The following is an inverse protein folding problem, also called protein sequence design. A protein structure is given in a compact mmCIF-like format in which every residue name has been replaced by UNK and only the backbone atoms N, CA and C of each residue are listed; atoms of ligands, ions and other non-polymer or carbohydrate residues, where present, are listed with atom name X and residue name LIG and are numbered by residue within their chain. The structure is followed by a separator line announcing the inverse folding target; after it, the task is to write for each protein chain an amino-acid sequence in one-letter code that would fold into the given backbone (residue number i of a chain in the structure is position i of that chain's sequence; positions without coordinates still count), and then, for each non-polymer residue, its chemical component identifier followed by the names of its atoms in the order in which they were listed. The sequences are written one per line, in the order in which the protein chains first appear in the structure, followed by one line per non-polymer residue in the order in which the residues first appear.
data_IF_449207243864
#
_entry.id   IF_449207243864
#
_cell.length_a   1.000
_cell.length_b   1.000
_cell.length_c   1.000
_cell.angle_alpha   90.00
_cell.angle_beta   90.00
_cell.angle_gamma   90.00
#
_symmetry.space_group_name_H-M   'P 1'
#
loop_
_entity.id
_entity.type
_entity.pdbx_description
1 polymer ?
#
# COMPACT_ATOMS: atom_id res chain seq x y z
N UNK A 1 -18.09 10.51 1.89
CA UNK A 1 -17.90 10.71 3.37
C UNK A 1 -17.42 9.58 4.39
N UNK A 2 -16.03 8.90 4.56
CA UNK A 2 -16.15 7.84 5.30
C UNK A 2 -14.58 8.06 6.07
N UNK A 3 -14.27 8.06 7.30
CA UNK A 3 -13.85 7.64 8.60
C UNK A 3 -12.61 9.33 8.49
N UNK A 4 -12.95 10.44 8.13
CA UNK A 4 -12.61 11.81 8.26
C UNK A 4 -10.62 11.41 7.96
N UNK A 5 -10.36 10.53 7.58
CA UNK A 5 -8.95 10.59 6.94
C UNK A 5 -9.54 10.29 5.45
N UNK A 6 -9.45 11.12 4.41
CA UNK A 6 -9.62 10.52 3.12
C UNK A 6 -8.28 9.58 2.79
N UNK A 7 -8.90 8.53 2.37
CA UNK A 7 -8.20 7.71 1.63
C UNK A 7 -8.31 7.88 -0.01
N UNK A 8 -7.55 8.14 -0.81
CA UNK A 8 -7.08 8.09 -2.20
C UNK A 8 -7.54 6.56 -3.04
N UNK A 9 -8.50 6.51 -3.62
CA UNK A 9 -8.90 5.14 -4.17
C UNK A 9 -8.34 4.98 -5.54
N UNK A 10 -6.72 5.07 -6.08
CA UNK A 10 -6.69 5.03 -7.35
C UNK A 10 -7.16 4.12 -8.63
N UNK A 11 -7.60 3.87 -9.45
CA UNK A 11 -7.78 2.91 -10.69
C UNK A 11 -7.20 3.03 -11.45
N UNK A 12 -6.13 4.12 -12.11
CA UNK A 12 -5.34 4.05 -13.20
C UNK A 12 -3.95 4.84 -12.13
N UNK A 13 -2.99 4.13 -12.29
CA UNK A 13 -1.34 4.72 -11.96
C UNK A 13 -0.43 5.04 -12.77
N UNK A 14 0.16 5.61 -13.31
CA UNK A 14 1.36 6.13 -14.03
C UNK A 14 1.28 5.34 -15.29
N UNK A 15 -0.19 5.18 -15.88
CA UNK A 15 -0.85 4.91 -17.42
C UNK A 15 -0.95 3.30 -16.99
N UNK A 16 -0.84 2.63 -16.17
CA UNK A 16 -1.41 1.20 -15.70
C UNK A 16 -2.39 1.16 -15.09
N UNK A 17 -4.06 0.38 -15.30
CA UNK A 17 -4.82 0.03 -14.79
C UNK A 17 -3.90 -1.01 -13.56
N UNK A 18 -4.79 -0.61 -12.70
CA UNK A 18 -4.37 -1.39 -11.11
C UNK A 18 -4.82 -2.85 -11.41
N UNK A 19 -4.23 -3.91 -10.96
CA UNK A 19 -4.60 -5.06 -10.97
C UNK A 19 -5.49 -5.30 -10.07
N UNK A 20 -6.24 -5.20 -9.20
CA UNK A 20 -7.38 -5.31 -8.39
C UNK A 20 -8.65 -5.21 -9.27
N UNK A 21 -8.51 -4.17 -10.01
CA UNK A 21 -9.77 -4.01 -11.08
C UNK A 21 -9.74 -4.60 -12.17
N UNK A 22 -8.11 -5.15 -12.72
CA UNK A 22 -8.72 -6.62 -13.54
C UNK A 22 -8.97 -8.41 -12.93
N UNK A 23 -9.10 -8.32 -11.57
CA UNK A 23 -9.45 -9.48 -10.93
C UNK A 23 -10.77 -9.62 -11.13
N UNK A 24 -11.05 -10.60 -11.73
CA UNK A 24 -12.13 -11.81 -12.51
C UNK A 24 -13.54 -11.46 -11.47
N UNK A 25 -12.99 -11.81 -10.08
CA UNK A 25 -14.22 -11.50 -8.73
C UNK A 25 -13.70 -10.15 -8.60
N UNK A 26 -13.69 -9.22 -9.15
CA UNK A 26 -13.80 -7.68 -8.60
C UNK A 26 -15.29 -7.69 -7.99
N UNK A 27 -16.03 -7.89 -9.39
CA UNK A 27 -17.46 -7.41 -9.31
C UNK A 27 -18.09 -8.14 -7.56
N UNK A 28 -17.25 -8.92 -7.68
CA UNK A 28 -18.36 -9.31 -6.65
C UNK A 28 -17.84 -9.41 -5.00
N UNK A 29 -16.41 -8.92 -5.04
CA UNK A 29 -15.95 -8.07 -4.14
C UNK A 29 -16.18 -6.62 -3.86
N UNK A 30 -16.56 -5.87 -4.90
CA UNK A 30 -17.16 -4.42 -4.61
C UNK A 30 -18.75 -4.43 -3.62
N UNK A 31 -18.66 -3.60 -2.76
CA UNK A 31 -20.00 -3.53 -1.91
C UNK A 31 -21.07 -2.82 -2.63
N UNK A 32 -22.22 -2.79 -2.76
CA UNK A 32 -23.60 -2.44 -3.02
C UNK A 32 -23.28 -0.78 -2.64
N UNK A 33 -23.74 -0.35 -4.11
CA UNK A 33 -23.45 1.06 -3.55
C UNK A 33 -25.08 1.58 -3.11
N UNK A 34 -25.02 2.56 -1.33
CA UNK A 34 -26.15 2.56 -0.64
C UNK A 34 -27.43 3.42 -1.33
N UNK A 35 -28.60 3.04 -0.85
CA UNK A 35 -29.33 3.92 -1.60
C UNK A 35 -29.40 5.92 -1.38
N UNK A 36 -28.72 6.05 -0.22
CA UNK A 36 -28.13 7.57 -0.09
C UNK A 36 -27.26 8.42 -1.23
N UNK A 37 -26.64 7.54 -1.41
CA UNK A 37 -25.77 7.84 -2.60
C UNK A 37 -26.02 7.60 -3.91
N UNK A 38 -26.74 9.34 -4.85
CA UNK A 38 -26.61 9.59 -5.82
C UNK A 38 -26.15 9.99 -7.10
N UNK A 39 -24.31 9.85 -6.59
CA UNK A 39 -23.67 10.27 -7.56
C UNK A 39 -22.21 9.62 -6.75
N UNK A 40 -21.44 9.41 -7.61
CA UNK A 40 -19.56 8.80 -6.95
C UNK A 40 -18.71 10.31 -7.88
N UNK A 41 -17.95 10.89 -7.09
CA UNK A 41 -17.09 11.46 -7.68
C UNK A 41 -15.63 10.82 -8.24
N UNK A 42 -15.28 11.15 -9.37
CA UNK A 42 -13.66 10.68 -9.83
C UNK A 42 -13.25 12.21 -10.00
N UNK A 43 -11.72 11.99 -9.54
CA UNK A 43 -10.93 12.62 -10.04
C UNK A 43 -9.70 12.02 -10.76
N UNK A 44 -9.28 12.81 -11.94
CA UNK A 44 -8.30 12.14 -13.13
C UNK A 44 -7.00 13.19 -13.83
N UNK A 45 -6.52 13.00 -13.90
CA UNK A 45 -5.26 13.95 -14.66
C UNK A 45 -4.61 12.57 -16.25
N UNK A 46 -4.10 13.80 -17.05
CA UNK A 46 -3.00 12.75 -17.62
C UNK A 46 -1.32 12.77 -17.42
N UNK A 47 -1.30 14.27 -16.84
CA UNK A 47 0.05 15.22 -16.99
C UNK A 47 1.03 15.38 -18.04
N UNK A 48 1.52 14.71 -18.29
CA UNK A 48 2.56 15.55 -19.84
C UNK A 48 2.10 14.74 -20.54
N UNK A 49 1.52 13.29 -20.99
CA UNK A 49 1.27 12.46 -21.61
C UNK A 49 0.05 12.96 -22.47
N UNK A 50 -0.60 12.80 -23.75
CA UNK A 50 -2.10 12.88 -23.98
C UNK A 50 -2.79 11.69 -24.12
N UNK A 51 -3.89 11.95 -23.58
CA UNK A 51 -4.82 10.57 -23.45
C UNK A 51 -6.62 11.06 -24.16
N UNK A 52 -6.75 10.24 -24.44
CA UNK A 52 -8.83 10.22 -25.13
C UNK A 52 -9.20 9.29 -24.52
N UNK A 53 -10.43 9.57 -23.72
CA UNK A 53 -11.19 8.91 -23.21
C UNK A 53 -12.62 8.78 -23.99
N UNK A 54 -13.53 7.36 -23.44
CA UNK A 54 -14.23 6.91 -24.36
C UNK A 54 -15.47 6.53 -23.42
N UNK A 55 -16.44 6.53 -23.13
CA UNK A 55 -17.21 6.08 -22.61
C UNK A 55 -18.41 5.32 -23.36
N UNK A 56 -18.20 3.94 -23.70
CA UNK A 56 -18.74 3.39 -24.72
C UNK A 56 -19.88 2.62 -23.84
N UNK A 57 -19.80 2.66 -22.84
CA UNK A 57 -20.81 1.43 -22.20
C UNK A 57 -21.22 2.30 -20.82
N UNK A 58 -22.73 2.60 -20.83
CA UNK A 58 -23.51 3.49 -19.93
C UNK A 58 -24.76 3.10 -19.37
N UNK A 59 -24.76 1.82 -18.86
CA UNK A 59 -26.45 0.62 -19.02
C UNK A 59 -26.57 0.53 -17.43
N UNK A 60 -27.95 0.70 -17.35
CA UNK A 60 -28.79 -0.36 -16.16
C UNK A 60 -28.91 -1.51 -16.85
N UNK A 61 -28.71 -2.72 -16.11
CA UNK A 61 -29.64 -3.53 -16.47
C UNK A 61 -31.03 -3.69 -15.44
N UNK A 62 -31.08 -2.80 -14.53
CA UNK A 62 -32.90 -2.86 -14.02
C UNK A 62 -33.07 -1.35 -14.00
N UNK A 63 -33.45 -1.25 -15.01
CA UNK A 63 -34.52 0.37 -15.44
C UNK A 63 -36.09 0.31 -14.76
N UNK A 64 -36.08 -0.11 -14.34
CA UNK A 64 -37.46 -0.26 -13.25
C UNK A 64 -36.96 0.15 -12.31
N UNK A 65 -35.58 -0.22 -11.48
CA UNK A 65 -34.98 0.76 -10.24
C UNK A 65 -34.10 1.61 -10.21
N UNK A 66 -33.31 1.36 -11.00
CA UNK A 66 -32.41 2.43 -11.33
C UNK A 66 -32.55 2.71 -13.19
N UNK A 67 -32.19 4.36 -12.91
CA UNK A 67 -32.41 4.90 -14.39
C UNK A 67 -30.99 4.52 -14.99
N UNK A 68 -30.56 4.85 -16.54
CA UNK A 68 -28.80 4.62 -17.30
C UNK A 68 -28.71 6.05 -16.30
N UNK A 69 -27.01 5.50 -15.91
CA UNK A 69 -25.88 6.51 -14.95
C UNK A 69 -25.64 7.11 -16.29
N UNK A 70 -25.46 8.33 -15.70
CA UNK A 70 -25.00 9.56 -16.47
C UNK A 70 -23.75 10.13 -15.77
N UNK A 71 -22.76 10.82 -16.91
CA UNK A 71 -21.74 12.07 -15.91
C UNK A 71 -21.80 12.86 -16.49
N UNK A 72 -21.10 13.69 -15.56
CA UNK A 72 -21.13 14.96 -15.64
C UNK A 72 -20.56 16.14 -16.73
N UNK A 73 -19.21 15.04 -17.68
CA UNK A 73 -18.72 15.62 -18.43
C UNK A 73 -19.26 14.85 -20.23
N UNK A 74 -18.73 15.12 -21.10
CA UNK A 74 -18.86 14.21 -22.44
C UNK A 74 -18.45 12.81 -22.58
N UNK A 75 -19.34 12.42 -23.41
CA UNK A 75 -18.98 10.30 -22.75
C UNK A 75 -17.60 10.46 -23.75
N UNK A 76 -17.44 11.04 -24.44
CA UNK A 76 -15.80 11.32 -25.16
C UNK A 76 -15.21 12.84 -25.38
N UNK A 77 -13.95 12.24 -25.48
CA UNK A 77 -12.73 13.76 -25.27
C UNK A 77 -11.68 13.32 -24.56
N UNK A 78 -10.75 14.82 -24.33
CA UNK A 78 -9.18 14.33 -23.47
C UNK A 78 -9.24 14.58 -22.35
N UNK A 79 -8.72 13.60 -21.58
CA UNK A 79 -8.21 13.57 -20.44
C UNK A 79 -7.36 15.00 -19.99
N UNK A 80 -7.84 15.68 -19.41
CA UNK A 80 -7.21 17.12 -18.83
C UNK A 80 -5.91 16.80 -18.34
N UNK A 81 -5.06 17.95 -18.10
CA UNK A 81 -3.77 18.20 -18.29
C UNK A 81 -3.63 17.93 -16.62
N UNK A 82 -4.36 18.66 -15.67
CA UNK A 82 -4.36 19.23 -14.67
C UNK A 82 -5.35 18.03 -13.78
N UNK A 83 -5.16 17.57 -12.68
CA UNK A 83 -6.41 17.57 -12.14
C UNK A 83 -7.88 17.86 -12.25
N UNK A 84 -9.07 17.30 -12.63
CA UNK A 84 -10.21 17.46 -12.74
C UNK A 84 -11.25 16.39 -12.10
N UNK A 85 -12.11 16.99 -11.74
CA UNK A 85 -13.36 16.17 -10.97
C UNK A 85 -14.53 16.34 -12.28
N UNK A 86 -15.35 15.06 -12.51
CA UNK A 86 -16.45 14.37 -12.90
C UNK A 86 -16.80 13.77 -12.37
N UNK A 87 -18.34 13.55 -12.04
CA UNK A 87 -18.88 12.40 -11.30
C UNK A 87 -19.69 11.54 -12.10
N UNK A 88 -20.01 10.56 -11.64
CA UNK A 88 -21.18 9.64 -12.27
C UNK A 88 -22.39 9.67 -11.27
N UNK A 89 -23.67 9.62 -12.02
CA UNK A 89 -24.89 10.22 -11.13
C UNK A 89 -25.63 8.95 -11.72
N UNK A 90 -26.19 8.30 -10.41
CA UNK A 90 -26.82 6.72 -10.30
C UNK A 90 -28.08 7.27 -9.82
N UNK A 91 -29.10 7.29 -11.13
CA UNK A 91 -30.53 8.14 -10.76
C UNK A 91 -31.45 6.80 -10.38
N UNK A 92 -31.99 6.86 -8.97
CA UNK A 92 -33.35 5.72 -9.05
C UNK A 92 -33.99 6.16 -9.58
N UNK A 93 -35.07 5.09 -9.99
CA UNK A 93 -36.17 5.68 -9.99
C UNK A 93 -37.60 6.13 -9.22
N UNK A 94 -37.04 5.46 -8.30
CA UNK A 94 -37.90 5.89 -7.15
C UNK A 94 -39.46 5.61 -6.84
N UNK A 95 -39.61 4.60 -7.80
CA UNK A 95 -41.33 3.69 -8.09
C UNK A 95 -41.06 2.20 -7.64
N UNK A 96 -39.72 1.90 -7.46
CA UNK A 96 -39.68 0.64 -6.70
C UNK A 96 -38.54 0.43 -5.75
N UNK A 97 -38.14 -0.18 -4.76
CA UNK A 97 -37.22 -0.67 -3.96
C UNK A 97 -36.55 -2.11 -4.88
N UNK A 98 -35.27 -1.91 -4.64
CA UNK A 98 -34.13 -3.25 -5.08
C UNK A 98 -32.60 -2.93 -5.22
N UNK A 99 -32.41 -3.74 -5.71
CA UNK A 99 -30.85 -3.67 -6.24
C UNK A 99 -30.69 -3.84 -7.36
N UNK A 100 -30.30 -3.09 -8.11
CA UNK A 100 -29.94 -2.99 -10.10
C UNK A 100 -28.35 -3.00 -10.15
N UNK A 101 -28.40 -3.62 -11.20
CA UNK A 101 -27.28 -3.86 -11.74
C UNK A 101 -27.00 -2.48 -12.53
N UNK A 102 -25.72 -2.21 -12.84
CA UNK A 102 -25.60 -1.22 -13.79
C UNK A 102 -23.88 -1.35 -14.56
N UNK A 103 -23.77 -0.75 -15.23
CA UNK A 103 -22.70 -1.38 -16.60
C UNK A 103 -21.84 -0.19 -16.69
N UNK A 104 -20.24 -0.13 -17.02
CA UNK A 104 -19.47 0.92 -16.62
C UNK A 104 -18.42 0.97 -17.73
N UNK A 105 -18.00 1.08 -19.08
CA UNK A 105 -17.20 0.97 -19.76
C UNK A 105 -16.66 1.94 -20.37
N UNK A 106 -15.06 1.78 -20.12
CA UNK A 106 -14.49 3.12 -20.38
C UNK A 106 -13.01 2.54 -20.85
N UNK A 107 -12.78 3.32 -22.49
CA UNK A 107 -11.93 2.99 -23.12
C UNK A 107 -10.83 4.55 -22.88
N UNK A 108 -9.66 4.44 -22.41
CA UNK A 108 -8.46 5.17 -22.55
C UNK A 108 -7.45 5.33 -23.79
N UNK A 109 -6.88 6.12 -24.91
CA UNK A 109 -6.17 5.58 -25.60
C UNK A 109 -5.27 7.02 -25.75
N UNK A 110 -4.10 6.64 -26.40
CA UNK A 110 -3.40 7.68 -26.86
C UNK A 110 -3.61 8.52 -28.29
N UNK A 111 -2.94 9.51 -28.80
CA UNK A 111 -3.18 10.51 -29.45
C UNK A 111 -2.85 9.22 -30.78
N UNK A 112 -2.24 8.30 -30.92
CA UNK A 112 -2.41 7.10 -31.95
C UNK A 112 -3.05 6.09 -31.72
N UNK A 113 -4.07 5.86 -30.89
CA UNK A 113 -5.29 5.24 -31.05
C UNK A 113 -4.69 4.30 -30.56
N UNK A 114 -3.95 3.77 -29.80
CA UNK A 114 -3.29 2.94 -29.12
C UNK A 114 -3.93 2.54 -27.77
N UNK A 115 -4.48 1.79 -27.53
CA UNK A 115 -5.43 1.67 -25.68
C UNK A 115 -4.16 1.53 -24.33
N UNK A 116 -4.68 2.41 -23.48
CA UNK A 116 -4.29 2.07 -22.36
C UNK A 116 -3.85 0.92 -21.88
N UNK A 117 -2.90 0.29 -21.24
CA UNK A 117 -2.53 -0.94 -20.49
C UNK A 117 -3.69 -1.37 -19.78
N UNK A 118 -4.46 -2.38 -19.51
CA UNK A 118 -5.57 -2.52 -18.97
C UNK A 118 -7.02 -2.04 -19.36
N UNK A 119 -6.87 -1.40 -20.46
CA UNK A 119 -8.34 -0.88 -21.08
C UNK A 119 -8.63 -1.78 -22.50
N UNK A 120 -10.24 -2.04 -22.95
CA UNK A 120 -11.02 -1.14 -22.30
C UNK A 120 -11.38 -1.66 -20.74
N UNK A 121 -11.26 -1.09 -19.67
CA UNK A 121 -12.20 -1.17 -18.84
C UNK A 121 -13.83 -1.53 -18.59
N UNK A 122 -14.37 -2.39 -18.35
CA UNK A 122 -15.62 -3.08 -18.42
C UNK A 122 -16.25 -3.07 -16.23
N UNK A 123 -16.81 -2.60 -16.07
CA UNK A 123 -17.18 -2.92 -14.16
C UNK A 123 -19.07 -2.89 -14.72
N UNK A 124 -18.93 -4.22 -13.87
CA UNK A 124 -20.68 -4.45 -13.24
C UNK A 124 -20.80 -4.00 -12.37
N UNK A 125 -21.51 -3.21 -11.60
CA UNK A 125 -21.84 -2.73 -10.27
C UNK A 125 -22.75 -2.39 -10.14
N UNK A 126 -23.37 -2.53 -8.27
CA UNK A 126 -24.54 -2.83 -7.87
C UNK A 126 -24.87 -1.67 -6.58
N UNK A 127 -26.40 -1.32 -7.26
CA UNK A 127 -26.88 -0.16 -6.72
C UNK A 127 -28.23 -0.22 -5.95
N UNK A 128 -28.16 -0.16 -4.32
CA UNK A 128 -29.65 -0.19 -3.59
C UNK A 128 -30.37 1.30 -3.90
N UNK A 129 -31.74 1.09 -4.30
CA UNK A 129 -32.80 2.32 -4.55
C UNK A 129 -33.43 1.66 -3.80
N UNK A 130 -34.13 3.04 -2.78
CA UNK A 130 -35.17 2.73 -1.97
C UNK A 130 -36.36 3.79 -2.50
N UNK A 131 -37.39 3.20 -2.30
CA UNK A 131 -38.93 4.28 -2.58
C UNK A 131 -38.92 4.86 -1.36
N UNK A 132 -37.91 6.11 -0.90
CA UNK A 132 -38.59 7.10 -0.28
C UNK A 132 -39.78 7.32 -0.26
N UNK A 133 -40.69 7.04 0.60
CA UNK A 133 -42.14 7.22 1.10
C UNK A 133 -42.10 8.80 1.36
N UNK A 134 -42.66 9.70 0.67
CA UNK A 134 -42.65 10.69 0.77
C UNK A 134 -42.86 11.13 2.30
N UNK A 135 -42.41 11.84 3.08
CA UNK A 135 -42.68 12.60 4.13
C UNK A 135 -43.87 13.42 4.03
N UNK A 136 -45.02 12.58 4.47
CA UNK A 136 -46.20 13.34 4.31
C UNK A 136 -45.37 14.27 5.90
N UNK A 137 -45.38 15.72 5.39
CA UNK A 137 -45.77 16.38 6.61
C UNK A 137 -46.01 15.97 7.85
N UNK A 138 -45.85 15.90 8.79
CA UNK A 138 -46.67 15.45 10.42
C UNK A 138 -48.01 16.15 10.19
N UNK A 139 -49.24 15.09 10.86
CA UNK A 139 -50.24 15.58 10.21
C UNK A 139 -50.28 16.79 11.57
N UNK A 140 -51.20 17.80 11.31
CA UNK A 140 -51.98 18.48 12.34
C UNK A 140 -52.68 17.71 13.41
N UNK A 141 -52.14 18.39 14.68
CA UNK A 141 -52.89 17.40 16.00
C UNK A 141 -54.26 17.26 15.60
N UNK A 142 -54.68 17.39 14.90
CA UNK A 142 -56.60 17.10 14.79
C UNK A 142 -56.82 15.66 14.48
N UNK A 143 -56.13 14.93 13.24
CA UNK A 143 -56.19 13.94 12.56
C UNK A 143 -55.59 12.93 13.80
N UNK A 144 -55.26 12.59 14.47
CA UNK A 144 -55.29 11.39 15.50
C UNK A 144 -56.34 11.00 15.65
N UNK A 145 -57.15 11.19 15.84
CA UNK A 145 -58.85 10.77 16.55
C UNK A 145 -59.38 9.74 15.61
N UNK A 146 -58.71 10.20 14.38
CA UNK A 146 -59.97 9.22 13.40
C UNK A 146 -59.29 8.25 12.55
N UNK A 147 -57.89 7.54 12.99
CA UNK A 147 -57.02 6.57 12.40
C UNK A 147 -57.54 5.14 13.52
N UNK A 148 -57.80 5.36 14.95
CA UNK A 148 -57.91 4.33 15.35
C UNK A 148 -59.29 3.49 15.56
N UNK A 149 -60.21 3.56 14.94
CA UNK A 149 -61.70 2.56 14.59
C UNK A 149 -62.10 1.94 14.12
N UNK A 150 -61.55 1.64 12.71
CA UNK A 150 -62.02 0.64 12.04
C UNK A 150 -60.53 -0.03 11.29
N UNK A 151 -60.91 -1.61 11.42
CA UNK A 151 -60.11 -2.43 11.06
C UNK A 151 -59.15 -3.22 12.12
N UNK A 152 -59.59 -4.24 12.61
CA UNK A 152 -58.96 -4.95 13.74
C UNK A 152 -57.93 -5.64 13.18
N UNK A 153 -56.60 -5.55 12.49
CA UNK A 153 -55.17 -6.26 12.78
C UNK A 153 -54.42 -5.69 13.33
N UNK A 154 -54.40 -7.13 14.53
CA UNK A 154 -53.27 -6.75 15.63
C UNK A 154 -51.97 -7.53 14.59
N UNK A 155 -51.09 -6.12 14.07
CA UNK A 155 -50.06 -6.72 13.67
C UNK A 155 -49.35 -6.59 14.67
N UNK A 156 -48.74 -7.80 15.93
CA UNK A 156 -47.56 -7.76 16.40
C UNK A 156 -46.30 -6.99 15.80
N UNK A 157 -46.23 -5.75 16.16
CA UNK A 157 -45.29 -5.09 15.92
C UNK A 157 -44.20 -5.73 17.28
N UNK A 158 -43.08 -6.49 16.62
CA UNK A 158 -41.82 -6.37 17.26
C UNK A 158 -41.27 -5.41 16.83
N UNK A 159 -41.16 -4.01 16.98
CA UNK A 159 -40.75 -3.12 16.82
C UNK A 159 -39.30 -3.16 16.81
N UNK A 160 -38.78 -3.77 16.26
CA UNK A 160 -37.55 -3.95 15.65
C UNK A 160 -36.97 -2.56 14.95
N UNK A 161 -36.73 -1.27 15.25
CA UNK A 161 -36.24 -0.07 14.19
C UNK A 161 -34.83 -0.23 13.18
N UNK A 162 -33.99 0.13 12.48
CA UNK A 162 -33.15 -0.48 12.18
C UNK A 162 -31.64 0.18 13.62
N UNK A 163 -31.22 -0.76 13.15
CA UNK A 163 -30.04 -0.56 13.91
C UNK A 163 -28.87 0.52 14.07
N UNK A 164 -28.67 1.25 15.41
CA UNK A 164 -27.74 2.64 15.33
C UNK A 164 -26.50 1.91 13.79
N UNK A 165 -26.20 3.03 13.84
CA UNK A 165 -25.37 3.04 12.98
C UNK A 165 -23.91 2.64 12.93
N UNK A 166 -23.54 1.65 12.34
CA UNK A 166 -22.26 0.43 12.59
C UNK A 166 -22.45 -0.71 13.47
N UNK A 167 -24.03 -0.69 13.59
CA UNK A 167 -24.65 -2.37 13.93
C UNK A 167 -25.46 -2.97 13.10
N UNK A 168 -25.69 -4.08 12.69
CA UNK A 168 -26.14 -5.40 12.10
C UNK A 168 -26.97 -6.16 13.28
N UNK A 169 -27.80 -6.98 12.48
CA UNK A 169 -28.82 -7.99 13.68
C UNK A 169 -30.01 -7.60 14.47
N UNK A 170 -30.96 -7.04 13.48
CA UNK A 170 -32.13 -6.63 14.03
C UNK A 170 -32.62 -7.90 14.55
N UNK A 171 -33.33 -7.65 15.27
CA UNK A 171 -34.00 -6.78 16.74
C UNK A 171 -32.75 -6.35 17.70
N UNK A 172 -31.62 -7.17 17.36
CA UNK A 172 -30.85 -7.24 18.94
C UNK A 172 -29.77 -6.05 18.35
N UNK A 173 -29.24 -6.05 17.25
CA UNK A 173 -28.23 -4.95 17.17
C UNK A 173 -26.85 -5.29 17.80
N UNK A 174 -26.65 -6.61 17.85
CA UNK A 174 -25.42 -7.09 18.62
C UNK A 174 -23.72 -7.31 17.57
N UNK A 175 -24.06 -7.28 16.50
CA UNK A 175 -22.83 -7.49 15.58
C UNK A 175 -22.47 -5.61 15.24
N UNK A 176 -21.48 -5.72 15.54
CA UNK A 176 -20.78 -4.55 15.30
C UNK A 176 -19.83 -4.27 13.35
N UNK A 177 -19.60 -3.51 12.71
CA UNK A 177 -19.39 -3.44 11.68
C UNK A 177 -18.00 -2.31 11.50
N UNK A 178 -16.49 -3.59 11.41
CA UNK A 178 -15.52 -2.76 11.32
C UNK A 178 -15.13 -2.93 9.68
N UNK A 179 -14.96 -1.42 9.28
CA UNK A 179 -14.40 -1.23 8.34
C UNK A 179 -12.97 0.05 8.23
N UNK A 180 -11.44 -0.68 7.57
CA UNK A 180 -11.57 -1.85 7.30
C UNK A 180 -11.48 -3.19 8.31
N UNK A 181 -12.12 -4.06 7.66
CA UNK A 181 -12.22 -5.37 8.30
C UNK A 181 -11.03 -5.83 9.44
N UNK A 182 -11.04 -6.55 10.65
CA UNK A 182 -10.05 -6.39 11.37
C UNK A 182 -8.85 -7.83 10.81
N UNK A 183 -7.98 -7.11 11.07
CA UNK A 183 -7.49 -9.25 10.29
C UNK A 183 -6.76 -9.73 11.64
N UNK A 184 -6.44 -11.03 11.10
CA UNK A 184 -5.90 -11.85 11.54
C UNK A 184 -6.31 -12.35 13.67
N UNK A 185 -7.96 -12.65 12.89
CA UNK A 185 -8.50 -13.14 13.41
C UNK A 185 -9.35 -12.16 14.73
N UNK A 186 -8.73 -11.02 14.32
CA UNK A 186 -9.56 -9.86 15.23
C UNK A 186 -10.79 -9.34 15.27
N UNK A 187 -11.69 -9.09 16.67
CA UNK A 187 -13.17 -9.40 16.68
C UNK A 187 -13.57 -7.97 16.62
N UNK A 188 -14.28 -7.57 16.13
CA UNK A 188 -15.43 -6.52 15.85
C UNK A 188 -15.85 -5.84 16.80
N UNK A 189 -14.97 -5.03 17.88
CA UNK A 189 -16.11 -4.99 19.32
C UNK A 189 -16.99 -3.81 19.42
N UNK A 190 -16.88 -2.73 18.61
CA UNK A 190 -17.55 -1.70 18.18
C UNK A 190 -17.39 -1.23 16.76
N UNK A 191 -18.15 -0.56 16.51
CA UNK A 191 -18.02 0.30 14.99
C UNK A 191 -16.55 0.94 14.88
N UNK A 192 -15.73 0.18 14.01
CA UNK A 192 -14.51 0.70 13.68
C UNK A 192 -13.25 0.00 13.94
N UNK A 193 -13.57 -0.64 15.89
CA UNK A 193 -12.90 -0.88 16.79
C UNK A 193 -12.51 -2.30 16.86
N UNK A 194 -11.16 -2.84 16.67
CA UNK A 194 -11.08 -4.14 16.61
C UNK A 194 -10.45 -4.39 17.71
N UNK A 195 -10.99 -5.69 18.38
CA UNK A 195 -9.59 -6.21 19.65
C UNK A 195 -9.42 -7.25 19.07
N UNK A 196 -7.81 -7.31 19.30
CA UNK A 196 -6.52 -7.89 18.60
C UNK A 196 -6.19 -9.71 19.55
N UNK A 197 -6.33 -10.36 19.32
CA UNK A 197 -5.68 -11.49 19.35
C UNK A 197 -4.27 -11.47 20.19
N UNK A 198 -4.09 -12.53 21.32
CA UNK A 198 -2.70 -12.38 21.51
C UNK A 198 -1.36 -12.41 20.68
N UNK A 199 -0.61 -11.64 20.55
CA UNK A 199 0.50 -12.04 19.45
C UNK A 199 -0.20 -10.35 18.41
N UNK A 200 -0.65 -10.01 18.17
CA UNK A 200 -1.21 -8.86 17.43
C UNK A 200 -1.69 -7.78 17.99
N UNK A 201 -1.17 -6.71 17.08
CA UNK A 201 -1.39 -5.14 17.61
C UNK A 201 -1.95 -4.22 16.15
N UNK A 202 -2.04 -2.76 16.48
CA UNK A 202 -3.16 -2.20 15.56
C UNK A 202 -4.11 -1.64 15.78
N UNK A 203 -4.54 -0.96 14.71
CA UNK A 203 -6.09 -0.70 14.93
C UNK A 203 -7.03 -1.64 14.44
N UNK A 204 -6.52 -2.05 13.70
CA UNK A 204 -6.70 -3.24 12.25
C UNK A 204 -6.62 -4.57 12.59
N UNK A 205 -5.69 -4.73 13.66
CA UNK A 205 -4.76 -5.79 14.30
C UNK A 205 -3.88 -6.54 13.23
N UNK A 206 -3.19 -5.06 12.09
CA UNK A 206 -2.34 -5.85 11.03
C UNK A 206 -0.98 -5.87 11.36
N UNK A 207 -0.55 -5.50 12.78
CA UNK A 207 1.02 -5.56 13.04
C UNK A 207 0.80 -7.10 14.36
N UNK A 208 2.12 -7.49 14.29
CA UNK A 208 2.37 -8.69 15.00
C UNK A 208 3.45 -8.17 16.45
N UNK A 209 3.33 -8.98 17.64
CA UNK A 209 3.78 -8.90 19.13
C UNK A 209 4.76 -9.97 18.66
N UNK A 210 6.02 -9.84 18.80
CA UNK A 210 6.96 -11.05 18.91
C UNK A 210 7.11 -10.95 20.65
N UNK A 211 7.26 -12.35 21.03
CA UNK A 211 8.02 -12.41 22.74
C UNK A 211 9.09 -12.06 22.64
N UNK A 212 10.20 -12.51 21.69
CA UNK A 212 11.42 -12.97 21.29
C UNK A 212 11.77 -11.44 19.97
N UNK A 213 12.25 -10.13 20.51
CA UNK A 213 12.75 -9.54 19.29
C UNK A 213 13.17 -10.14 18.32
N UNK A 214 12.81 -9.47 17.24
CA UNK A 214 13.30 -9.66 16.44
C UNK A 214 14.94 -9.10 16.07
N UNK A 215 16.45 -9.06 15.28
CA UNK A 215 17.64 -8.99 15.26
C UNK A 215 17.59 -8.23 13.91
N UNK A 216 18.91 -7.60 14.13
CA UNK A 216 19.59 -6.90 12.83
C UNK A 216 18.08 -6.03 12.18
N UNK A 217 17.67 -5.24 12.18
CA UNK A 217 16.26 -4.66 11.71
C UNK A 217 15.34 -5.31 11.76
N UNK A 218 14.95 -6.88 12.59
CA UNK A 218 13.73 -7.16 11.93
C UNK A 218 12.35 -6.62 12.35
N UNK A 219 11.31 -6.69 11.80
CA UNK A 219 10.19 -5.95 11.95
C UNK A 219 9.43 -7.34 12.57
N UNK A 220 8.72 -7.21 13.26
CA UNK A 220 7.28 -8.56 14.17
C UNK A 220 6.14 -8.14 12.83
N UNK A 221 5.70 -8.83 12.01
CA UNK A 221 4.52 -8.41 11.07
C UNK A 221 3.87 -9.54 11.86
N UNK A 222 4.23 -10.77 12.14
CA UNK A 222 2.64 -10.99 12.82
C UNK A 222 3.37 -11.58 14.01
N UNK A 223 2.60 -13.04 15.06
CA UNK A 223 2.94 -13.49 16.35
C UNK A 223 3.62 -14.41 16.38
N UNK A 224 5.41 -13.80 16.73
CA UNK A 224 6.52 -14.61 16.20
C UNK A 224 7.21 -14.52 15.46
N UNK A 225 6.39 -13.87 14.44
CA UNK A 225 7.31 -13.76 12.67
C UNK A 225 7.94 -12.53 12.34
N UNK A 226 9.22 -12.60 12.28
CA UNK A 226 9.72 -11.30 12.10
C UNK A 226 10.10 -11.33 10.06
N UNK A 227 9.81 -10.12 9.57
CA UNK A 227 10.18 -10.02 8.30
C UNK A 227 11.53 -9.31 8.46
N UNK A 228 12.51 -10.20 7.75
CA UNK A 228 14.00 -9.55 7.90
C UNK A 228 14.48 -8.60 6.94
N UNK A 229 15.58 -7.92 7.02
CA UNK A 229 15.79 -7.22 5.72
C UNK A 229 16.98 -8.14 5.07
N UNK A 230 17.10 -7.18 4.08
CA UNK A 230 17.96 -7.62 3.19
C UNK A 230 19.41 -8.29 3.52
N UNK A 231 19.60 -9.74 3.05
CA UNK A 231 20.75 -10.54 3.92
C UNK A 231 20.82 -10.98 4.93
N UNK A 232 20.10 -11.09 5.61
CA UNK A 232 19.27 -11.35 6.59
C UNK A 232 18.18 -12.47 7.11
N UNK A 233 18.39 -13.47 7.09
CA UNK A 233 17.24 -14.54 7.44
C UNK A 233 17.67 -15.49 9.16
N UNK A 234 16.82 -16.33 9.11
CA UNK A 234 16.41 -17.34 10.13
C UNK A 234 14.57 -16.56 10.92
N UNK A 235 14.39 -17.36 11.92
CA UNK A 235 12.49 -17.16 12.37
C UNK A 235 12.82 -15.76 13.66
N UNK A 236 14.21 -15.16 13.69
CA UNK A 236 14.52 -13.73 14.33
C UNK A 236 15.42 -12.83 13.53
N UNK A 237 15.66 -13.51 12.03
CA UNK A 237 17.01 -12.52 11.55
C UNK A 237 18.44 -13.05 12.06
N UNK A 238 18.79 -13.48 12.95
CA UNK A 238 20.02 -14.05 13.28
C UNK A 238 20.97 -14.57 12.60
N UNK A 239 20.52 -14.92 11.55
CA UNK A 239 21.52 -15.33 10.51
C UNK A 239 21.94 -14.22 9.61
N UNK A 240 23.41 -14.10 8.91
CA UNK A 240 23.45 -13.36 7.72
C UNK A 240 23.80 -13.95 6.77
N UNK A 241 23.50 -13.78 5.36
CA UNK A 241 23.87 -14.19 4.40
C UNK A 241 24.30 -13.17 3.02
N UNK A 242 25.58 -13.39 2.75
CA UNK A 242 25.95 -12.39 1.35
C UNK A 242 25.96 -13.46 0.57
N UNK A 243 25.05 -12.81 -0.92
CA UNK A 243 25.15 -13.03 -2.18
C UNK A 243 26.40 -13.41 -2.95
N UNK A 244 27.15 -12.31 -2.56
CA UNK A 244 28.71 -12.45 -2.92
C UNK A 244 29.07 -12.59 -1.55
N UNK A 245 29.79 -14.36 -2.06
CA UNK A 245 30.53 -14.44 -0.63
C UNK A 245 31.73 -13.86 -0.33
N UNK A 246 31.91 -13.90 1.10
CA UNK A 246 33.12 -12.59 1.75
C UNK A 246 34.34 -14.14 1.38
N UNK A 247 35.19 -13.76 0.62
CA UNK A 247 36.91 -14.38 0.29
C UNK A 247 37.65 -13.95 1.76
N UNK A 248 38.95 -14.68 1.98
CA UNK A 248 40.12 -14.46 2.64
C UNK A 248 39.48 -14.61 4.09
N UNK A 249 38.51 -15.59 4.58
CA UNK A 249 38.02 -16.17 6.04
C UNK A 249 36.79 -14.82 6.34
N UNK A 250 36.51 -13.96 5.49
CA UNK A 250 35.75 -13.00 5.64
C UNK A 250 34.26 -13.40 6.10
N UNK A 251 33.77 -12.80 7.40
CA UNK A 251 31.94 -13.55 7.50
C UNK A 251 31.33 -12.46 7.20
N UNK A 252 29.79 -12.90 6.84
CA UNK A 252 29.23 -11.85 6.23
C UNK A 252 28.61 -11.09 7.62
N UNK A 253 27.89 -10.11 7.32
CA UNK A 253 27.23 -8.94 8.45
C UNK A 253 26.45 -8.27 7.06
N UNK A 254 25.55 -8.91 7.05
CA UNK A 254 24.36 -8.54 6.42
C UNK A 254 24.51 -8.61 4.86
N UNK A 255 23.19 -7.11 4.57
CA UNK A 255 23.41 -6.70 2.58
C UNK A 255 24.54 -7.12 2.09
N UNK A 256 25.21 -7.78 1.88
CA UNK A 256 26.37 -8.01 0.95
C UNK A 256 27.97 -7.72 2.11
N UNK A 257 27.90 -6.94 2.75
CA UNK A 257 28.88 -6.32 3.23
C UNK A 257 29.93 -7.52 4.56
N UNK A 258 30.79 -7.76 4.07
CA UNK A 258 31.95 -8.67 5.45
C UNK A 258 32.80 -8.17 6.19
N UNK A 259 32.44 -8.75 7.42
CA UNK A 259 33.76 -8.59 8.43
C UNK A 259 34.80 -9.32 8.67
N UNK A 260 35.81 -8.53 7.77
CA UNK A 260 36.81 -9.09 7.21
C UNK A 260 38.26 -9.14 8.43
N UNK A 261 38.76 -10.62 8.56
CA UNK A 261 40.45 -10.45 9.22
C UNK A 261 41.41 -9.34 9.22
N UNK A 262 42.01 -9.49 9.98
CA UNK A 262 43.04 -8.83 10.18
C UNK A 262 43.93 -9.12 8.72
N UNK A 263 44.09 -7.40 8.49
CA UNK A 263 44.66 -7.42 7.23
C UNK A 263 44.32 -7.30 6.08
N UNK A 264 42.97 -7.91 5.71
CA UNK A 264 41.82 -7.20 5.04
C UNK A 264 41.04 -6.64 5.01
N UNK A 265 40.97 -5.93 3.75
CA UNK A 265 39.88 -4.53 3.67
C UNK A 265 38.60 -5.05 2.70
N UNK A 266 38.14 -3.92 2.03
CA UNK A 266 37.20 -4.18 0.90
C UNK A 266 35.63 -4.81 1.36
N UNK A 267 34.85 -4.79 0.26
CA UNK A 267 33.33 -5.02 1.08
C UNK A 267 32.64 -6.53 1.25
N UNK A 268 33.82 -7.23 0.67
CA UNK A 268 34.05 -8.61 0.10
C UNK A 268 34.96 -9.20 0.86
N UNK A 269 36.04 -8.47 1.44
CA UNK A 269 37.65 -9.11 2.12
C UNK A 269 38.51 -9.05 0.94
N UNK A 270 38.13 -8.81 -0.29
CA UNK A 270 39.13 -8.97 -1.45
C UNK A 270 40.32 -8.13 -1.62
N UNK A 271 40.59 -6.95 -1.21
CA UNK A 271 41.76 -6.20 -0.86
C UNK A 271 42.69 -6.59 0.72
N UNK A 272 43.57 -7.56 -0.01
CA UNK A 272 44.48 -7.91 0.96
C UNK A 272 45.16 -6.34 1.02
N UNK A 273 45.23 -5.91 2.53
CA UNK A 273 46.56 -5.30 2.89
C UNK A 273 47.82 -5.94 2.24
N UNK A 274 48.51 -5.64 1.04
CA UNK A 274 49.73 -6.16 1.36
C UNK A 274 50.50 -5.46 2.07
N UNK A 275 50.73 -6.79 3.04
CA UNK A 275 51.94 -6.35 3.77
C UNK A 275 52.60 -5.46 3.56
N UNK A 276 52.77 -4.05 4.17
CA UNK A 276 53.44 -2.80 3.90
C UNK A 276 54.63 -4.06 3.60
N UNK A 277 55.30 -4.12 1.99
CA UNK A 277 56.91 -4.03 2.99
C UNK A 277 57.47 -3.39 3.72
N UNK A 278 57.20 -3.61 4.71
CA UNK A 278 58.09 -2.88 5.86
C UNK A 278 59.20 -3.34 5.40
N UNK A 279 59.63 -1.96 4.81
CA UNK A 279 61.31 -1.90 4.57
C UNK A 279 61.99 -2.17 5.96
N UNK A 280 62.92 -3.52 5.57
CA UNK A 280 63.08 -4.25 6.88
C UNK A 280 64.29 -3.27 7.50
N UNK A 281 64.37 -2.31 6.96
CA UNK A 281 64.57 -0.66 7.83
C UNK A 281 63.49 -0.38 8.37
N UNK A 282 63.93 -0.09 9.84
CA UNK A 282 62.76 0.48 11.29
C UNK A 282 62.79 1.96 10.64
N UNK A 283 63.79 2.40 10.41
CA UNK A 283 63.79 3.67 9.46
C UNK A 283 64.14 3.91 8.31
N UNK A 284 63.33 4.91 7.39
CA UNK A 284 63.38 4.70 5.88
C UNK A 284 65.10 5.40 5.62
N UNK A 285 66.02 5.19 4.58
CA UNK A 285 67.00 5.40 4.14
C UNK A 285 66.73 6.54 3.58
N UNK A 286 67.46 7.69 3.50
CA UNK A 286 67.01 9.48 2.91
C UNK A 286 68.07 8.71 1.95
N UNK A 287 68.87 9.27 1.65
CA UNK A 287 69.62 8.73 0.04
C UNK A 287 70.00 7.78 0.13
N UNK A 288 69.53 6.13 -0.02
CA UNK A 288 69.79 4.86 -0.02
C UNK A 288 69.17 4.03 -0.40
N UNK A 289 68.89 2.89 -0.57
CA UNK A 289 67.63 1.66 -0.52
C UNK A 289 68.32 1.30 0.62
N UNK A 290 67.18 0.25 0.91
CA UNK A 290 67.23 -0.41 2.13
C UNK A 290 67.34 -2.03 1.91
N UNK A 291 68.34 -2.53 3.10
CA UNK A 291 68.54 -4.20 2.45
C UNK A 291 67.69 -4.78 3.25
N UNK A 292 67.88 -5.83 3.05
CA UNK A 292 67.00 -6.98 3.99
C UNK A 292 67.75 -7.10 5.53
N UNK A 293 68.70 -6.99 5.72
CA UNK A 293 69.32 -6.86 7.07
C UNK A 293 69.49 -5.57 7.74
N UNK A 294 68.19 -4.74 7.68
CA UNK A 294 68.15 -3.33 8.43
C UNK A 294 69.22 -2.51 8.25
N UNK A 295 69.84 -2.73 7.18
CA UNK A 295 70.87 -1.25 6.53
C UNK A 295 70.83 -1.05 5.67
N UNK A 296 70.88 0.59 5.26
CA UNK A 296 71.09 0.93 3.96
C UNK A 296 72.37 1.55 3.57
N UNK A 297 72.00 1.11 2.28
CA UNK A 297 73.21 1.13 1.04
C UNK A 297 73.10 2.76 0.38
N UNK A 298 73.71 3.50 0.78
CA UNK A 298 74.27 4.86 0.20
C UNK A 298 73.95 5.11 -0.84
N UNK A 299 73.45 6.00 -1.67
CA UNK A 299 74.01 6.60 -3.22
C UNK A 299 74.99 7.23 -3.07
N UNK A 300 75.81 7.11 -4.29
CA UNK A 300 76.99 8.06 -4.37
C UNK A 300 77.52 9.44 -3.87
N UNK A 301 77.99 9.69 -3.16
CA UNK A 301 78.40 10.89 -2.40
C UNK A 301 77.60 11.01 -1.00
N UNK A 302 76.64 9.92 -0.18
CA UNK A 302 76.31 10.30 0.68
C UNK A 302 76.67 8.84 1.73
N UNK A 303 76.91 9.06 2.80
CA UNK A 303 77.47 8.12 4.07
C UNK A 303 76.87 7.93 5.24
N UNK A 304 77.19 7.06 6.34
CA UNK A 304 76.37 7.14 7.50
C UNK A 304 74.86 5.84 7.55
N UNK A 305 74.57 5.65 8.87
CA UNK A 305 73.49 4.41 8.77
C UNK A 305 72.28 4.55 8.24
N UNK A 306 71.74 6.21 7.59
CA UNK A 306 70.67 5.99 7.30
C UNK A 306 70.73 7.21 6.03
N UNK A 307 72.19 6.81 5.54
CA UNK A 307 72.73 7.89 4.48
C UNK A 307 72.15 9.31 4.67
N UNK A 308 72.10 10.14 5.59
CA UNK A 308 71.83 11.33 5.80
C UNK A 308 73.29 12.26 5.93
N UNK A 309 74.16 11.99 5.67
CA UNK A 309 75.71 12.88 5.71
C UNK A 309 76.14 12.60 4.26
N UNK A 310 76.49 14.26 3.91
CA UNK A 310 77.38 14.07 2.29
C UNK A 310 78.94 13.87 2.67
N UNK A 311 79.06 13.53 1.85
CA UNK A 311 80.91 12.78 1.98
C UNK A 311 81.81 14.10 1.61
N UNK A 312 82.46 14.78 2.46
CA UNK A 312 83.50 15.81 2.38
C UNK A 312 84.14 15.67 1.32
N UNK A 313 83.75 14.86 0.39
CA UNK A 313 85.21 14.88 -0.43
C UNK A 313 84.02 14.14 -2.06
N UNK A 314 82.82 14.40 -1.92
CA UNK A 314 82.05 13.98 -3.10
C UNK A 314 81.57 15.31 -3.92
#
# INVERSE_FOLDING_TARGET
MFSGLAMEIYAITEGRVLSYLLDPEFETKVPIIPSEVSYVNFTWKSGIKKYHYNFYRLKSFDETILKTPSITIKTQGRVPKRPKEFSVLLPCTGNSSGIAQFGIGLMIETRKGKPLNGTPLLLSLRKECTVRGRLRSPPPLSDLLAVILLEGSVCLETNSGPCPDGYLGPPDCKKALCYPNCMNGGNCTAPGICSCPPGYQGPYCEGGICDQKCLNGGKCVQKDVCECPKGYFGTRCEFSKCFVPCVNGGKCKGNNICRCPLGFKGDHCEIGRRSSQRSTCTTACRNGTCQTDNTCLCNKGWFGKLCSKRKPWA
#
